data_IF_878474811447
#
_entry.id   IF_878474811447
#
_cell.length_a   1.000
_cell.length_b   1.000
_cell.length_c   1.000
_cell.angle_alpha   90.00
_cell.angle_beta   90.00
_cell.angle_gamma   90.00
#
_symmetry.space_group_name_H-M   'P 1'
#
loop_
_entity.id
_entity.type
_entity.pdbx_description
1 polymer ?
#
# COMPACT_ATOMS: atom_id res chain seq x y z
N UNK A 1 26.88 2.29 4.09
CA UNK A 1 26.17 3.92 3.94
C UNK A 1 27.22 4.91 3.92
N UNK A 2 28.08 5.46 3.43
CA UNK A 2 29.19 6.68 3.95
C UNK A 2 28.32 7.60 4.63
N UNK A 3 28.33 8.04 5.64
CA UNK A 3 28.02 9.03 6.44
C UNK A 3 26.29 8.69 6.61
N UNK A 4 25.86 7.88 7.17
CA UNK A 4 24.75 7.44 6.79
C UNK A 4 23.44 8.47 7.97
N UNK A 5 24.01 8.96 8.68
CA UNK A 5 23.22 9.98 9.99
C UNK A 5 23.07 11.29 8.87
N UNK A 6 23.69 11.34 8.16
CA UNK A 6 24.02 12.98 7.17
C UNK A 6 22.94 12.77 5.92
N UNK A 7 23.66 11.41 5.30
CA UNK A 7 22.82 11.15 3.83
C UNK A 7 21.57 10.55 3.86
N UNK A 8 21.31 9.88 4.85
CA UNK A 8 19.67 9.16 5.24
C UNK A 8 18.96 10.11 5.03
N UNK A 9 18.53 11.24 5.77
CA UNK A 9 17.61 12.03 6.14
C UNK A 9 17.48 13.00 4.73
N UNK A 10 18.91 13.36 4.03
CA UNK A 10 18.19 14.23 3.10
C UNK A 10 17.74 13.44 2.01
N UNK A 11 18.19 12.20 1.80
CA UNK A 11 17.76 11.32 0.65
C UNK A 11 16.37 11.05 0.78
N UNK A 12 15.89 11.00 2.06
CA UNK A 12 14.90 10.56 2.05
C UNK A 12 13.43 11.87 2.40
N UNK A 13 14.09 13.32 2.38
CA UNK A 13 13.37 14.49 2.23
C UNK A 13 13.55 14.99 1.18
N UNK A 14 14.48 14.44 -0.04
CA UNK A 14 14.96 14.86 -1.79
C UNK A 14 13.74 13.71 -2.63
N UNK A 15 14.00 12.63 -1.63
CA UNK A 15 12.96 11.60 -2.56
C UNK A 15 11.52 11.90 -2.26
N UNK A 16 11.49 12.55 -1.16
CA UNK A 16 9.86 12.97 -1.16
C UNK A 16 9.39 13.82 -1.50
N UNK A 17 10.05 15.02 -1.83
CA UNK A 17 9.80 16.06 -2.85
C UNK A 17 9.55 15.89 -3.79
N UNK A 18 10.50 15.00 -4.78
CA UNK A 18 10.83 14.78 -6.06
C UNK A 18 9.06 13.92 -5.74
N UNK A 19 9.23 12.82 -5.24
CA UNK A 19 7.69 12.16 -5.36
C UNK A 19 6.33 13.06 -5.45
N UNK A 20 6.44 14.13 -3.80
CA UNK A 20 5.03 14.74 -4.37
C UNK A 20 5.16 15.57 -5.72
N UNK A 21 6.31 15.98 -6.30
CA UNK A 21 6.33 16.97 -7.11
C UNK A 21 5.58 16.13 -8.81
N UNK A 22 6.46 15.24 -8.89
CA UNK A 22 5.86 13.88 -9.97
C UNK A 22 4.51 13.67 -9.72
N UNK A 23 4.09 13.14 -8.30
CA UNK A 23 2.43 13.09 -8.11
C UNK A 23 1.61 14.22 -8.91
N UNK A 24 2.09 15.33 -8.39
CA UNK A 24 0.99 16.62 -8.44
C UNK A 24 1.01 16.83 -9.97
N UNK A 25 2.47 16.65 -10.40
CA UNK A 25 2.27 17.05 -12.12
C UNK A 25 1.60 15.89 -12.53
N UNK A 26 1.25 14.39 -12.42
CA UNK A 26 0.56 13.46 -12.68
C UNK A 26 -0.83 13.82 -12.99
N UNK A 27 -0.93 14.09 -11.65
CA UNK A 27 -2.34 14.39 -11.32
C UNK A 27 -2.91 15.76 -12.38
N UNK A 28 -2.34 16.87 -12.27
CA UNK A 28 -2.99 17.81 -13.12
C UNK A 28 -2.57 17.38 -14.80
N UNK A 29 -1.90 16.81 -15.37
CA UNK A 29 -1.57 16.31 -16.64
C UNK A 29 -2.61 15.31 -17.10
N UNK A 30 -3.16 14.24 -16.23
CA UNK A 30 -4.52 13.67 -15.71
C UNK A 30 -5.76 14.36 -15.98
N UNK A 31 -6.06 15.16 -14.73
CA UNK A 31 -7.31 16.17 -15.45
C UNK A 31 -7.08 16.94 -16.37
N UNK A 32 -6.58 16.86 -17.00
CA UNK A 32 -6.23 18.02 -18.07
C UNK A 32 -6.49 17.15 -19.93
N UNK A 33 -6.29 15.82 -19.50
CA UNK A 33 -6.67 14.66 -20.80
C UNK A 33 -7.60 14.08 -20.03
N UNK A 34 -8.01 13.80 -19.60
CA UNK A 34 -8.91 12.97 -18.60
C UNK A 34 -10.54 13.85 -18.78
N UNK A 35 -11.53 13.33 -19.27
CA UNK A 35 -12.90 14.21 -18.97
C UNK A 35 -13.15 13.85 -17.53
N UNK A 36 -13.59 14.55 -16.98
CA UNK A 36 -14.04 14.25 -15.32
C UNK A 36 -15.20 13.54 -15.52
N UNK A 37 -16.20 13.93 -16.14
CA UNK A 37 -17.16 13.08 -16.37
C UNK A 37 -17.35 12.13 -17.16
N UNK A 38 -16.69 11.40 -17.74
CA UNK A 38 -15.95 10.31 -18.40
C UNK A 38 -15.01 9.19 -17.27
N UNK A 39 -14.55 10.15 -16.37
CA UNK A 39 -14.29 8.79 -15.29
C UNK A 39 -14.89 8.94 -14.02
N UNK A 40 -16.24 9.95 -13.59
CA UNK A 40 -16.99 9.90 -12.63
C UNK A 40 -18.50 8.51 -13.54
N UNK A 41 -18.48 8.77 -14.22
CA UNK A 41 -19.64 7.99 -15.03
C UNK A 41 -19.18 6.34 -15.55
N UNK A 42 -17.86 6.15 -15.13
CA UNK A 42 -17.10 4.66 -15.47
C UNK A 42 -17.17 3.78 -13.73
N UNK A 43 -16.82 4.50 -13.03
CA UNK A 43 -16.65 4.23 -11.72
C UNK A 43 -17.54 3.60 -11.30
N UNK A 44 -17.38 2.24 -10.57
CA UNK A 44 -15.88 1.44 -10.40
C UNK A 44 -15.87 0.49 -11.34
N UNK A 45 -16.04 0.16 -12.23
CA UNK A 45 -15.88 -0.35 -13.02
C UNK A 45 -15.35 -0.32 -14.35
N UNK A 46 -14.93 1.34 -14.18
CA UNK A 46 -14.70 1.50 -15.65
C UNK A 46 -12.76 1.42 -16.13
N UNK A 47 -13.06 1.75 -17.42
CA UNK A 47 -11.45 1.66 -17.77
C UNK A 47 -10.50 2.63 -17.25
N UNK A 48 -9.17 2.19 -16.71
CA UNK A 48 -8.21 2.98 -15.92
C UNK A 48 -7.63 4.32 -16.51
N UNK A 49 -7.84 5.48 -15.37
CA UNK A 49 -7.89 6.50 -15.89
C UNK A 49 -6.15 7.10 -16.74
N UNK A 50 -5.09 6.19 -16.68
CA UNK A 50 -4.39 6.79 -17.67
C UNK A 50 -4.51 5.49 -19.22
N UNK A 51 -4.91 4.59 -18.68
CA UNK A 51 -5.56 4.14 -20.43
C UNK A 51 -6.07 5.17 -21.38
N UNK A 52 -7.68 5.51 -20.62
CA UNK A 52 -8.06 6.67 -21.39
C UNK A 52 -7.35 7.54 -21.79
N UNK A 53 -6.69 8.46 -20.92
CA UNK A 53 -5.29 9.45 -20.96
C UNK A 53 -4.84 9.41 -22.52
N UNK A 54 -3.82 8.08 -22.08
CA UNK A 54 -2.72 7.19 -23.05
C UNK A 54 -3.54 7.23 -24.48
N UNK A 55 -4.04 6.61 -24.38
CA UNK A 55 -5.49 6.16 -25.70
C UNK A 55 -5.79 7.27 -26.43
N UNK A 56 -6.36 8.40 -26.13
CA UNK A 56 -6.41 9.89 -26.52
C UNK A 56 -5.25 10.66 -27.05
N UNK A 57 -4.07 10.41 -26.58
CA UNK A 57 -3.08 11.22 -26.97
C UNK A 57 -2.04 10.95 -27.76
N UNK A 58 -1.84 9.04 -28.02
CA UNK A 58 -0.76 8.17 -28.80
C UNK A 58 -1.71 6.93 -29.34
N UNK A 59 -3.08 7.35 -29.05
CA UNK A 59 -3.85 6.18 -29.40
C UNK A 59 -3.79 4.61 -28.63
N UNK A 60 -4.79 3.66 -28.87
CA UNK A 60 -4.98 2.14 -28.37
C UNK A 60 -3.83 1.22 -27.71
N UNK A 61 -3.16 1.44 -29.04
CA UNK A 61 -1.69 0.71 -28.95
C UNK A 61 -0.75 1.05 -27.45
N UNK A 62 -0.72 2.41 -27.39
CA UNK A 62 0.34 2.73 -26.40
C UNK A 62 -0.99 3.06 -25.16
N UNK A 63 -1.78 3.09 -25.11
CA UNK A 63 -2.57 2.98 -23.93
C UNK A 63 -2.57 1.60 -23.33
N UNK A 64 -2.44 0.49 -24.10
CA UNK A 64 -2.55 -0.94 -24.06
C UNK A 64 -1.30 -0.78 -23.57
N UNK A 65 -0.14 -0.26 -24.02
CA UNK A 65 0.97 -0.81 -23.23
C UNK A 65 1.25 -0.16 -22.02
N UNK A 66 1.15 0.91 -21.95
CA UNK A 66 1.45 1.88 -20.76
C UNK A 66 0.39 0.95 -19.42
N UNK A 67 -0.74 0.41 -19.80
CA UNK A 67 -1.63 0.09 -18.69
C UNK A 67 -0.78 -1.52 -18.63
N UNK A 68 -0.19 -1.91 -19.47
CA UNK A 68 1.14 -3.30 -18.83
C UNK A 68 1.77 -3.06 -17.84
N UNK A 69 2.85 -2.10 -18.21
CA UNK A 69 4.00 -1.31 -17.22
C UNK A 69 2.79 -1.06 -15.87
N UNK A 70 1.75 -0.22 -15.86
CA UNK A 70 1.31 0.16 -14.71
C UNK A 70 0.99 -1.32 -13.66
N UNK A 71 0.73 -2.48 -14.87
CA UNK A 71 0.15 -4.13 -13.82
C UNK A 71 1.56 -4.29 -13.53
N UNK A 72 2.56 -4.72 -14.20
CA UNK A 72 4.28 -4.89 -13.40
C UNK A 72 4.55 -3.96 -12.73
N UNK A 73 4.39 -3.11 -12.45
CA UNK A 73 4.85 -1.90 -11.27
C UNK A 73 3.96 -2.51 -9.84
N UNK A 74 2.65 -2.27 -10.40
CA UNK A 74 1.84 -2.49 -9.25
C UNK A 74 1.82 -4.25 -8.75
N UNK A 75 2.47 -5.10 -9.47
CA UNK A 75 2.86 -6.50 -8.97
C UNK A 75 4.23 -6.52 -7.81
N UNK A 76 4.76 -5.73 -8.55
CA UNK A 76 6.31 -5.39 -8.01
C UNK A 76 5.87 -4.61 -6.57
N UNK A 77 5.26 -3.96 -6.38
CA UNK A 77 4.80 -3.08 -4.94
C UNK A 77 4.19 -4.40 -4.09
N UNK A 78 3.05 -5.07 -4.61
CA UNK A 78 2.52 -6.21 -4.10
C UNK A 78 3.72 -7.03 -3.15
N UNK A 79 4.55 -7.68 -4.35
CA UNK A 79 5.45 -8.29 -3.63
C UNK A 79 6.48 -7.74 -2.47
N UNK A 80 6.35 -6.47 -2.62
CA UNK A 80 7.38 -5.76 -1.61
C UNK A 80 6.49 -5.69 -0.34
N UNK A 81 5.17 -5.36 -0.70
CA UNK A 81 4.24 -5.50 0.65
C UNK A 81 3.97 -6.99 1.56
N UNK A 82 3.86 -7.98 0.65
CA UNK A 82 3.67 -9.20 0.86
C UNK A 82 5.10 -9.41 1.86
N UNK A 83 6.29 -9.16 1.43
CA UNK A 83 7.28 -9.52 2.30
C UNK A 83 7.84 -8.20 3.34
N UNK A 84 7.30 -7.64 3.66
CA UNK A 84 6.59 -6.62 4.56
C UNK A 84 6.24 -7.32 5.71
N UNK A 85 4.73 -7.75 5.56
CA UNK A 85 3.93 -8.33 5.91
C UNK A 85 4.03 -9.62 6.67
N UNK A 86 5.22 -10.45 5.42
CA UNK A 86 5.64 -11.90 6.42
C UNK A 86 6.98 -11.43 7.48
N UNK A 87 7.69 -10.22 7.62
CA UNK A 87 8.44 -10.35 8.20
C UNK A 87 8.00 -9.18 9.68
N UNK A 88 6.99 -8.64 9.38
CA UNK A 88 6.59 -7.83 10.88
C UNK A 88 6.18 -8.38 11.83
N UNK A 89 5.70 -9.51 11.95
CA UNK A 89 5.90 -10.22 12.87
C UNK A 89 7.31 -10.59 13.70
N UNK A 90 7.73 -11.01 13.10
CA UNK A 90 9.50 -11.29 13.48
C UNK A 90 9.70 -10.40 14.03
N UNK A 91 9.98 -9.41 13.43
CA UNK A 91 11.03 -8.07 13.63
C UNK A 91 10.70 -7.72 14.69
N UNK A 92 9.14 -7.65 15.71
CA UNK A 92 9.06 -7.04 16.43
C UNK A 92 8.98 -8.23 18.09
N UNK A 93 9.21 -9.59 17.38
CA UNK A 93 9.34 -10.60 17.89
C UNK A 93 10.93 -10.80 18.71
N UNK A 94 11.68 -10.71 18.05
CA UNK A 94 13.13 -10.76 17.90
C UNK A 94 13.79 -9.43 18.59
N UNK A 95 12.71 -8.38 19.19
CA UNK A 95 13.23 -7.40 19.35
C UNK A 95 12.71 -7.69 21.49
N UNK A 96 11.72 -8.89 21.44
CA UNK A 96 10.98 -9.60 23.10
C UNK A 96 10.19 -8.46 23.04
N UNK A 97 9.73 -7.82 22.43
CA UNK A 97 8.82 -7.24 22.15
C UNK A 97 7.50 -8.05 21.25
N UNK A 98 5.87 -7.81 21.27
CA UNK A 98 4.85 -8.16 20.77
C UNK A 98 4.22 -9.81 21.49
N UNK A 99 3.07 -10.34 21.18
CA UNK A 99 2.66 -11.94 21.22
C UNK A 99 3.39 -12.27 20.92
N UNK A 100 3.49 -13.29 22.13
CA UNK A 100 4.53 -14.55 22.12
C UNK A 100 5.64 -14.20 20.81
N UNK A 101 7.04 -13.37 21.74
CA UNK A 101 8.31 -13.64 21.69
C UNK A 101 8.76 -14.63 20.93
N UNK A 102 8.83 -16.04 22.17
CA UNK A 102 9.68 -16.69 21.55
C UNK A 102 9.05 -17.63 20.22
N UNK A 103 7.74 -17.99 19.93
CA UNK A 103 7.06 -18.45 18.99
C UNK A 103 7.22 -17.47 17.50
N UNK A 104 7.50 -16.16 17.42
CA UNK A 104 7.57 -15.71 16.21
C UNK A 104 9.13 -14.96 16.29
N UNK A 105 9.51 -15.18 16.99
CA UNK A 105 10.92 -14.88 17.06
C UNK A 105 12.23 -15.81 16.36
N UNK A 106 11.57 -17.03 16.20
CA UNK A 106 12.77 -18.33 15.81
C UNK A 106 12.26 -18.00 14.08
N UNK A 107 13.86 -18.17 13.68
CA UNK A 107 14.37 -18.27 12.29
C UNK A 107 14.23 -19.66 12.15
N UNK A 108 13.61 -20.42 11.36
CA UNK A 108 14.05 -21.79 10.56
C UNK A 108 15.69 -21.87 10.17
N UNK A 109 16.41 -22.33 10.92
CA UNK A 109 17.49 -23.07 10.28
C UNK A 109 18.02 -23.17 9.05
N UNK A 110 17.00 -24.18 8.28
CA UNK A 110 17.16 -24.54 6.72
C UNK A 110 17.47 -23.30 5.88
N UNK A 111 16.21 -22.75 6.11
CA UNK A 111 15.60 -21.72 5.39
C UNK A 111 16.32 -20.37 5.26
N UNK A 112 16.22 -20.14 6.76
CA UNK A 112 16.76 -18.72 6.92
C UNK A 112 15.90 -17.51 7.20
N UNK A 113 14.51 -18.13 7.10
CA UNK A 113 13.34 -17.52 6.97
C UNK A 113 12.58 -17.87 8.31
N UNK A 114 11.84 -16.47 8.25
CA UNK A 114 10.32 -16.22 9.92
C UNK A 114 9.65 -17.41 9.44
N UNK A 115 9.17 -19.01 9.28
CA UNK A 115 7.83 -19.27 8.53
C UNK A 115 6.87 -18.96 9.00
N UNK A 116 6.79 -19.04 10.29
CA UNK A 116 5.45 -18.65 11.50
C UNK A 116 5.12 -17.13 11.57
N UNK A 117 5.81 -16.24 11.23
CA UNK A 117 5.45 -14.87 10.60
C UNK A 117 4.86 -14.91 9.33
N UNK A 118 5.35 -15.76 8.59
CA UNK A 118 5.19 -15.35 7.29
C UNK A 118 3.42 -16.14 6.96
N UNK A 119 3.38 -17.39 7.56
CA UNK A 119 2.32 -17.87 7.72
C UNK A 119 0.94 -16.74 8.15
N UNK A 120 1.40 -16.31 9.08
CA UNK A 120 0.47 -15.22 9.47
C UNK A 120 -0.48 -14.26 8.86
N UNK A 121 1.30 -13.72 8.48
CA UNK A 121 1.40 -12.50 7.69
C UNK A 121 0.61 -12.44 6.50
N UNK A 122 0.54 -13.68 5.94
CA UNK A 122 -0.25 -14.60 4.79
C UNK A 122 -1.87 -14.58 5.28
N UNK A 123 -1.83 -15.37 6.33
CA UNK A 123 -3.56 -15.47 6.45
C UNK A 123 -4.34 -13.94 6.65
N UNK A 124 -3.11 -13.42 6.71
CA UNK A 124 -3.69 -11.89 7.33
C UNK A 124 -4.27 -10.71 6.18
N UNK A 125 -3.21 -11.30 4.71
CA UNK A 125 -3.42 -10.69 3.91
C UNK A 125 -4.33 -11.50 3.21
N UNK A 126 -4.39 -12.40 3.20
CA UNK A 126 -5.64 -13.68 2.60
C UNK A 126 -6.88 -13.50 2.67
N UNK A 127 -7.30 -13.05 4.12
CA UNK A 127 -8.78 -12.41 4.84
C UNK A 127 -8.87 -11.19 4.18
N UNK A 128 -7.82 -10.34 3.92
CA UNK A 128 -8.39 -8.76 3.74
C UNK A 128 -8.64 -8.31 2.15
N UNK A 129 -7.40 -10.03 1.27
CA UNK A 129 -8.14 -10.05 0.18
C UNK A 129 -9.49 -10.52 -0.33
N UNK A 130 -10.00 -11.78 0.82
CA UNK A 130 -11.07 -11.86 0.34
C UNK A 130 -12.02 -11.03 0.98
N UNK A 131 -11.90 -10.40 1.40
CA UNK A 131 -12.82 -9.46 1.86
C UNK A 131 -13.24 -8.62 1.05
N UNK A 132 -12.01 -7.79 0.06
CA UNK A 132 -11.80 -6.64 -0.95
C UNK A 132 -12.84 -7.25 -1.94
N UNK A 133 -12.48 -9.13 -2.23
CA UNK A 133 -13.19 -10.01 -3.35
C UNK A 133 -14.87 -9.77 -3.08
N UNK A 134 -15.14 -10.21 -1.66
CA UNK A 134 -16.48 -9.94 -1.62
C UNK A 134 -17.37 -9.08 -1.95
N UNK A 135 -16.75 -7.26 -1.68
CA UNK A 135 -17.25 -5.87 -1.74
C UNK A 135 -17.18 -6.00 -3.19
N UNK A 136 -16.26 -6.12 -4.18
CA UNK A 136 -16.31 -6.10 -5.16
C UNK A 136 -16.68 -6.92 -6.36
N UNK A 137 -16.59 -8.02 -6.07
CA UNK A 137 -17.38 -9.44 -7.03
C UNK A 137 -18.31 -9.92 -6.30
N UNK A 138 -19.21 -9.19 -5.49
CA UNK A 138 -20.52 -9.69 -4.39
C UNK A 138 -21.64 -8.75 -6.52
N UNK A 139 -22.51 -9.66 -7.02
CA UNK A 139 -23.53 -9.52 -7.69
C UNK A 139 -24.48 -9.71 -6.79
N UNK A 140 -25.85 -9.60 -7.21
CA UNK A 140 -26.81 -10.00 -6.44
C UNK A 140 -27.10 -11.65 -6.41
N UNK A 141 -26.00 -12.09 -5.39
CA UNK A 141 -26.25 -13.43 -5.46
C UNK A 141 -26.34 -13.53 -3.39
N UNK A 142 -25.03 -14.40 -2.97
CA UNK A 142 -24.50 -14.86 -2.04
C UNK A 142 -24.24 -13.66 -1.23
N UNK A 143 -23.36 -12.93 -1.53
CA UNK A 143 -22.58 -11.56 -1.36
C UNK A 143 -23.27 -10.14 -1.72
N UNK A 144 -24.63 -10.34 -2.12
CA UNK A 144 -25.53 -9.51 -2.33
C UNK A 144 -25.50 -7.87 -1.14
N UNK A 145 -25.68 -9.01 -0.33
CA UNK A 145 -26.13 -8.55 1.10
C UNK A 145 -24.85 -7.64 1.83
N UNK A 146 -23.76 -8.37 1.27
CA UNK A 146 -22.68 -7.10 1.37
C UNK A 146 -22.68 -6.04 0.94
N UNK A 147 -22.75 -5.86 0.17
CA UNK A 147 -22.89 -4.55 -1.38
C UNK A 147 -23.92 -4.14 -1.00
N UNK A 148 -25.26 -4.40 -0.62
CA UNK A 148 -26.29 -3.57 -0.43
C UNK A 148 -26.05 -2.64 0.99
N UNK A 149 -25.25 -3.16 1.84
CA UNK A 149 -25.22 -2.32 3.01
C UNK A 149 -24.26 -1.38 2.98
N UNK A 150 -24.78 0.08 3.84
CA UNK A 150 -24.22 0.81 3.81
C UNK A 150 -23.07 0.51 4.61
N UNK A 151 -23.07 0.26 5.95
CA UNK A 151 -22.27 -0.40 6.92
C UNK A 151 -20.81 -0.91 6.28
N UNK A 152 -21.28 -2.24 5.54
CA UNK A 152 -19.97 -2.35 4.74
C UNK A 152 -19.38 -2.03 3.74
N UNK A 153 -19.61 -0.92 3.26
CA UNK A 153 -19.09 -0.53 1.73
C UNK A 153 -17.60 0.15 1.81
N UNK A 154 -16.92 -0.54 3.11
CA UNK A 154 -15.76 0.58 3.00
C UNK A 154 -14.92 -0.26 2.20
N UNK A 155 -14.07 0.23 1.58
CA UNK A 155 -12.71 0.30 0.71
C UNK A 155 -11.47 -0.50 2.15
N UNK A 156 -11.16 -1.44 1.98
CA UNK A 156 -10.24 -1.99 2.86
C UNK A 156 -8.97 -1.10 2.90
N UNK A 157 -8.34 -0.53 1.82
CA UNK A 157 -7.41 0.06 0.93
C UNK A 157 -7.68 1.81 2.14
N UNK A 158 -8.32 2.52 2.05
CA UNK A 158 -8.75 2.91 2.65
C UNK A 158 -8.42 3.05 3.86
N UNK A 159 -8.97 2.59 4.67
CA UNK A 159 -9.06 1.58 5.89
C UNK A 159 -7.19 1.64 6.58
N UNK A 160 -7.19 1.19 5.75
CA UNK A 160 -5.31 0.27 6.07
C UNK A 160 -4.73 1.73 5.63
N UNK A 161 -5.10 2.90 5.01
CA UNK A 161 -4.26 4.29 4.90
C UNK A 161 -4.42 4.86 6.26
N UNK A 162 -5.97 4.82 6.86
CA UNK A 162 -6.41 5.74 7.51
C UNK A 162 -5.33 5.08 9.14
N UNK A 163 -5.62 3.93 9.46
CA UNK A 163 -5.00 3.35 10.39
C UNK A 163 -3.59 3.39 10.50
N UNK A 164 -2.63 3.46 8.88
CA UNK A 164 -1.26 3.72 8.96
C UNK A 164 -1.26 5.45 9.66
N UNK A 165 -2.07 5.95 9.19
CA UNK A 165 -1.81 7.68 9.78
C UNK A 165 -1.97 8.04 10.91
N UNK A 166 -3.05 6.88 11.71
CA UNK A 166 -3.28 7.31 13.45
C UNK A 166 -2.45 6.67 13.74
N UNK A 167 -1.72 5.40 13.40
CA UNK A 167 -0.09 4.80 14.12
C UNK A 167 1.31 6.35 13.69
N UNK A 168 0.96 7.22 12.87
CA UNK A 168 2.35 7.71 12.66
C UNK A 168 2.02 9.13 13.74
N UNK A 169 0.47 9.63 13.80
CA UNK A 169 0.61 10.66 15.28
C UNK A 169 1.45 10.38 16.59
N UNK A 170 0.74 9.38 17.09
CA UNK A 170 1.55 8.82 18.81
C UNK A 170 3.29 8.97 18.60
N UNK A 171 3.40 8.38 17.10
CA UNK A 171 5.08 8.00 17.05
C UNK A 171 5.55 8.93 16.59
N UNK A 172 5.31 10.52 15.71
CA UNK A 172 5.38 11.58 15.79
C UNK A 172 5.96 12.31 17.01
N UNK A 173 4.70 12.57 18.22
CA UNK A 173 4.37 12.92 19.33
C UNK A 173 5.31 12.37 20.43
N UNK A 174 5.70 11.13 20.11
CA UNK A 174 6.95 10.69 20.98
C UNK A 174 8.37 11.02 20.59
N UNK A 175 8.75 10.99 19.25
CA UNK A 175 9.98 11.60 18.93
C UNK A 175 9.93 13.03 19.17
N UNK A 176 9.05 14.02 18.77
CA UNK A 176 9.05 15.60 19.63
C UNK A 176 9.44 15.31 20.97
N UNK A 177 9.07 14.95 21.92
CA UNK A 177 9.06 14.59 23.34
C UNK A 177 10.56 14.03 23.69
N UNK A 178 10.58 13.12 22.76
CA UNK A 178 12.00 12.09 23.45
C UNK A 178 13.00 13.17 22.58
N UNK A 179 13.33 13.93 21.52
CA UNK A 179 14.06 14.52 20.59
C UNK A 179 14.84 15.65 21.76
N UNK A 180 14.06 16.46 22.42
CA UNK A 180 15.34 17.18 23.76
C UNK A 180 16.25 15.83 24.62
N UNK A 181 15.52 14.89 25.02
CA UNK A 181 16.61 14.21 25.30
C UNK A 181 17.39 13.30 24.63
N UNK A 182 17.18 13.02 23.60
CA UNK A 182 18.32 12.06 22.66
C UNK A 182 19.58 13.58 21.87
N UNK A 183 19.55 14.66 22.18
CA UNK A 183 20.71 15.50 22.13
C UNK A 183 20.40 16.28 20.44
N UNK A 184 21.30 17.13 20.37
CA UNK A 184 21.55 16.98 18.54
C UNK A 184 22.49 16.06 18.06
#
# INVERSE_FOLDING_TARGET
LKDSKKNLPRALVIGALVTIVLYALYIWAMSIVGDVSTIISTWPFGESLPRIAFSKLFGSVVGTIVYVFITISCLGTMNGLIMASCRSMYSVSARGMGPQPSFFGHIDDQNNFAIKSSIVGMMLAGFWYAWTVMMWMGGPGLFGFVHSSEWFAWEPDEIGIICLYLMYIPMMIGLMVKAKELGP
#
